data_IF_352364552360
#
_entry.id   IF_352364552360
#
_cell.length_a   1.000
_cell.length_b   1.000
_cell.length_c   1.000
_cell.angle_alpha   90.00
_cell.angle_beta   90.00
_cell.angle_gamma   90.00
#
_symmetry.space_group_name_H-M   'P 1'
#
loop_
_entity.id
_entity.type
_entity.pdbx_description
1 polymer ?
#
# COMPACT_ATOMS: atom_id res chain seq x y z
N UNK A 1 -13.07 -3.93 -15.62
CA UNK A 1 -12.61 -2.94 -14.90
C UNK A 1 -12.28 -4.05 -13.87
N UNK A 2 -10.69 -3.47 -13.41
CA UNK A 2 -9.91 -3.96 -12.92
C UNK A 2 -10.12 -3.50 -11.99
N UNK A 3 -11.18 -4.18 -10.80
CA UNK A 3 -11.36 -3.99 -9.09
C UNK A 3 -10.16 -4.45 -8.32
N UNK A 4 -9.94 -3.48 -7.19
CA UNK A 4 -9.09 -3.55 -5.63
C UNK A 4 -9.62 -5.40 -5.71
N UNK A 5 -9.09 -6.32 -5.29
CA UNK A 5 -8.97 -7.76 -4.31
C UNK A 5 -9.81 -7.27 -2.67
N UNK A 6 -9.55 -5.64 -2.58
CA UNK A 6 -10.54 -5.50 -1.24
C UNK A 6 -11.39 -4.44 -1.25
N UNK A 7 -12.08 -5.38 -0.58
CA UNK A 7 -13.44 -4.25 -0.06
C UNK A 7 -13.27 -3.01 0.55
N UNK A 8 -13.72 -2.18 0.40
CA UNK A 8 -13.81 -0.67 1.09
C UNK A 8 -13.90 -1.12 3.28
N UNK A 9 -14.65 -2.16 3.52
CA UNK A 9 -14.77 -2.55 4.60
C UNK A 9 -13.18 -3.15 5.04
N UNK A 10 -12.58 -4.17 4.38
CA UNK A 10 -11.74 -4.71 4.90
C UNK A 10 -10.04 -3.78 4.99
N UNK A 11 -10.35 -2.84 3.72
CA UNK A 11 -9.02 -1.51 4.30
C UNK A 11 -9.01 -1.20 5.03
N UNK A 12 -10.34 -0.58 5.65
CA UNK A 12 -10.40 -0.14 6.77
C UNK A 12 -10.32 -0.78 8.03
N UNK A 13 -10.75 -1.71 8.34
CA UNK A 13 -10.19 -3.04 9.10
C UNK A 13 -8.30 -2.72 9.34
N UNK A 14 -7.85 -3.58 7.93
CA UNK A 14 -6.46 -3.48 7.94
C UNK A 14 -5.81 -1.84 8.35
N UNK A 15 -6.44 -1.25 7.96
CA UNK A 15 -5.45 0.31 8.73
C UNK A 15 -5.82 0.36 10.11
N UNK A 16 -6.25 -0.14 10.34
CA UNK A 16 -6.76 0.29 12.23
C UNK A 16 -6.08 -0.52 12.92
N UNK A 17 -5.71 -1.88 12.34
CA UNK A 17 -4.90 -3.12 13.05
C UNK A 17 -4.01 -2.79 12.72
N UNK A 18 -3.42 -1.70 12.35
CA UNK A 18 -2.31 -1.72 11.71
C UNK A 18 -1.07 -0.82 12.18
N UNK A 19 0.23 -1.28 13.20
CA UNK A 19 0.31 -0.40 14.30
C UNK A 19 1.20 1.20 13.42
N UNK A 20 2.05 0.60 12.05
CA UNK A 20 2.18 1.40 11.34
C UNK A 20 1.69 2.37 10.25
N UNK A 21 0.41 1.89 9.80
CA UNK A 21 -0.67 2.80 9.13
C UNK A 21 -1.54 4.05 10.21
N UNK A 22 -2.08 3.10 11.61
CA UNK A 22 -2.66 3.63 12.49
C UNK A 22 -1.94 4.86 12.89
N UNK A 23 -0.51 4.48 13.06
CA UNK A 23 0.19 5.58 13.72
C UNK A 23 0.51 6.71 12.66
N UNK A 24 0.54 6.61 11.49
CA UNK A 24 0.49 7.40 10.71
C UNK A 24 -0.70 8.59 10.46
N UNK A 25 -1.65 7.62 10.57
CA UNK A 25 -3.08 8.21 10.44
C UNK A 25 -3.27 8.67 11.88
N UNK A 26 -2.63 8.76 12.97
CA UNK A 26 -2.40 9.71 13.97
C UNK A 26 -1.65 11.20 13.83
N UNK A 27 -0.43 10.72 13.55
CA UNK A 27 0.37 11.98 12.89
C UNK A 27 -0.16 12.82 11.41
N UNK A 28 -1.07 12.46 10.69
CA UNK A 28 -1.79 12.91 9.93
C UNK A 28 -2.79 13.97 10.15
N UNK A 29 -3.42 13.04 11.25
CA UNK A 29 -4.55 14.19 12.03
C UNK A 29 -4.13 14.90 13.39
N UNK A 30 -2.93 14.44 14.44
CA UNK A 30 -2.67 15.79 15.00
C UNK A 30 -1.37 16.76 14.80
N UNK A 31 -1.15 16.44 13.68
CA UNK A 31 0.40 17.03 13.03
C UNK A 31 1.55 16.11 13.14
N UNK A 32 2.12 16.17 12.24
CA UNK A 32 3.90 15.30 12.44
C UNK A 32 4.50 16.31 13.09
N UNK A 33 5.53 14.85 13.75
CA UNK A 33 6.44 15.84 14.61
C UNK A 33 7.99 15.99 13.40
N UNK A 34 8.55 16.76 14.02
CA UNK A 34 10.14 17.31 13.17
C UNK A 34 10.67 16.31 12.90
N UNK A 35 10.86 14.86 13.77
CA UNK A 35 11.89 14.08 13.60
C UNK A 35 10.44 12.99 13.89
N UNK A 36 10.96 11.73 12.71
CA UNK A 36 10.44 10.66 12.84
C UNK A 36 11.32 9.31 12.74
N UNK A 37 10.88 8.27 13.59
CA UNK A 37 11.94 7.19 13.51
C UNK A 37 11.79 6.68 11.61
N UNK A 38 12.64 5.72 11.54
CA UNK A 38 13.03 5.27 10.19
C UNK A 38 11.76 4.48 9.46
N UNK A 39 10.91 3.87 10.20
CA UNK A 39 9.69 3.36 10.11
C UNK A 39 8.99 4.16 8.92
N UNK A 40 8.99 5.29 9.56
CA UNK A 40 8.00 6.67 9.08
C UNK A 40 8.25 8.02 8.17
N UNK A 41 9.32 7.44 7.92
CA UNK A 41 10.38 8.50 7.00
C UNK A 41 9.96 8.60 5.67
N UNK A 42 9.64 7.57 4.57
CA UNK A 42 8.92 7.29 3.50
C UNK A 42 7.22 8.25 3.88
N UNK A 43 6.58 8.39 5.17
CA UNK A 43 5.19 9.02 4.91
C UNK A 43 5.96 10.41 5.43
N UNK A 44 6.46 10.42 6.30
CA UNK A 44 7.07 12.20 6.68
C UNK A 44 7.38 12.60 5.19
N UNK A 45 8.36 11.76 4.37
CA UNK A 45 9.10 12.92 2.83
C UNK A 45 7.37 13.07 2.46
N UNK A 46 6.05 12.42 2.21
CA UNK A 46 4.91 13.12 1.31
C UNK A 46 3.99 13.09 2.17
N UNK A 47 4.07 13.59 4.01
CA UNK A 47 3.14 13.66 4.81
C UNK A 47 2.43 15.27 4.11
N UNK A 48 2.29 16.28 3.49
CA UNK A 48 1.42 16.96 2.75
C UNK A 48 0.53 16.20 1.87
N UNK A 49 1.21 15.37 1.26
CA UNK A 49 -0.12 14.42 0.03
C UNK A 49 -0.82 13.47 0.60
N UNK A 50 -0.56 13.02 2.01
CA UNK A 50 -1.34 11.94 3.01
C UNK A 50 -2.39 12.69 3.58
N UNK A 51 -4.02 11.51 2.62
CA UNK A 51 -4.72 12.24 3.78
C UNK A 51 -5.39 11.32 4.04
N UNK A 52 -6.32 11.53 5.14
CA UNK A 52 -7.42 10.37 5.55
C UNK A 52 -8.61 10.70 4.87
N UNK A 53 -9.50 9.13 4.09
CA UNK A 53 -11.24 9.34 3.78
C UNK A 53 -11.16 7.93 4.51
N UNK A 54 -12.51 8.42 4.41
CA UNK A 54 -13.13 7.30 5.32
C UNK A 54 -12.93 6.05 5.86
N UNK A 55 -11.77 6.64 6.73
CA UNK A 55 -10.56 5.25 8.09
C UNK A 55 -10.06 4.93 7.45
N UNK A 56 -9.75 4.95 5.91
CA UNK A 56 -8.48 4.28 5.18
C UNK A 56 -7.57 5.92 5.17
N UNK A 57 -6.14 5.44 4.76
CA UNK A 57 -4.80 6.16 4.76
C UNK A 57 -4.72 6.31 3.16
N UNK A 58 -4.99 7.43 2.52
CA UNK A 58 -4.24 7.69 1.10
C UNK A 58 -2.94 8.34 0.68
N UNK A 59 -2.42 8.32 -0.24
CA UNK A 59 -1.38 9.67 -0.88
C UNK A 59 -2.09 9.93 -2.33
N UNK A 60 -2.28 11.14 -2.27
CA UNK A 60 -2.99 11.60 -3.64
C UNK A 60 -4.10 11.00 -3.73
N UNK A 61 -4.80 10.12 -4.12
CA UNK A 61 -5.73 9.24 -5.18
C UNK A 61 -5.32 7.41 -4.51
N UNK A 62 -4.42 7.13 -4.08
CA UNK A 62 -3.97 5.86 -3.95
C UNK A 62 -4.02 5.28 -2.67
N UNK A 63 -4.72 4.34 -2.31
CA UNK A 63 -4.77 3.67 -0.87
C UNK A 63 -3.36 3.18 -0.20
N UNK A 64 -2.95 3.79 0.88
CA UNK A 64 -2.02 2.89 1.55
C UNK A 64 -2.46 2.03 2.07
N UNK A 65 -1.50 0.42 1.53
CA UNK A 65 -2.06 -0.61 2.24
C UNK A 65 -1.13 -1.18 3.39
N UNK A 66 -1.92 -1.64 4.39
CA UNK A 66 -1.05 -2.18 5.38
C UNK A 66 -0.55 -3.48 5.28
N UNK A 67 0.78 -3.80 6.00
CA UNK A 67 1.60 -5.19 5.75
C UNK A 67 0.49 -5.94 5.61
N UNK A 68 -0.38 -6.54 6.44
CA UNK A 68 -0.70 -7.66 6.56
C UNK A 68 -2.06 -8.06 5.63
N UNK A 69 -2.22 -6.58 4.60
CA UNK A 69 -3.27 -6.66 3.37
C UNK A 69 -2.18 -7.33 2.09
N UNK A 70 -0.80 -6.45 1.84
CA UNK A 70 -0.10 -6.67 0.72
C UNK A 70 -0.11 -8.08 -0.14
N UNK A 71 0.12 -9.25 0.92
CA UNK A 71 0.12 -10.17 0.30
C UNK A 71 -1.05 -10.84 -0.66
N UNK A 72 -2.43 -10.65 0.30
CA UNK A 72 -3.52 -10.60 -0.63
C UNK A 72 -3.75 -10.01 -1.99
N UNK A 73 -3.37 -8.52 -1.77
CA UNK A 73 -3.00 -7.91 -2.88
C UNK A 73 -2.10 -8.29 -4.20
N UNK A 74 -0.71 -9.06 -3.79
CA UNK A 74 0.21 -9.22 -4.81
C UNK A 74 -0.30 -10.59 -5.20
N UNK A 75 -1.01 -11.26 -4.13
CA UNK A 75 -1.89 -12.80 -4.82
C UNK A 75 -2.16 -12.55 -5.96
N UNK A 76 -3.31 -12.20 -5.69
CA UNK A 76 -4.38 -11.35 -7.15
C UNK A 76 -3.94 -10.67 -7.83
N UNK A 77 -3.08 -9.30 -7.84
CA UNK A 77 -2.32 -8.97 -8.74
C UNK A 77 -1.73 -10.42 -10.03
N UNK A 78 -1.46 -11.23 -8.84
CA UNK A 78 -0.31 -12.42 -9.75
C UNK A 78 -1.37 -13.65 -10.77
N UNK A 79 -2.35 -13.44 -10.23
CA UNK A 79 -3.52 -14.67 -11.03
C UNK A 79 -3.34 -14.94 -12.25
N UNK A 80 -3.15 -13.91 -12.81
CA UNK A 80 -2.99 -14.11 -14.52
C UNK A 80 -1.52 -14.77 -14.92
N UNK A 81 -0.73 -14.83 -13.98
CA UNK A 81 0.91 -14.12 -14.19
C UNK A 81 1.10 -13.11 -15.54
N UNK A 82 0.81 -12.17 -15.26
CA UNK A 82 0.88 -10.94 -16.10
C UNK A 82 2.23 -10.25 -16.39
N UNK A 83 3.10 -10.56 -15.71
CA UNK A 83 4.33 -10.42 -15.32
C UNK A 83 5.02 -8.90 -14.79
N UNK A 84 5.94 -8.49 -14.60
CA UNK A 84 6.47 -7.64 -13.72
C UNK A 84 5.62 -5.97 -14.53
N UNK A 85 6.10 -5.66 -15.86
CA UNK A 85 5.44 -4.51 -16.05
C UNK A 85 3.76 -4.39 -15.50
N UNK A 86 3.33 -5.08 -16.36
CA UNK A 86 1.77 -5.26 -16.05
C UNK A 86 1.43 -4.84 -14.56
N UNK A 87 2.48 -5.92 -13.58
CA UNK A 87 1.51 -5.78 -12.46
C UNK A 87 2.14 -4.40 -11.57
N UNK A 88 3.51 -3.85 -11.92
CA UNK A 88 3.63 -2.37 -11.58
C UNK A 88 2.95 -1.56 -12.14
N UNK A 89 2.02 -1.39 -13.19
CA UNK A 89 1.35 -0.38 -13.98
C UNK A 89 0.29 -0.41 -13.47
N UNK A 90 -0.28 -1.56 -13.12
CA UNK A 90 -1.77 -1.57 -12.62
C UNK A 90 -1.25 -1.49 -11.17
N UNK A 91 -1.12 -1.66 -10.12
CA UNK A 91 -0.81 -1.50 -9.08
C UNK A 91 -0.86 0.45 -8.37
N UNK A 92 0.78 0.44 -9.00
CA UNK A 92 1.09 2.00 -8.73
C UNK A 92 -0.84 2.83 -9.42
N UNK A 93 -1.16 2.30 -10.15
CA UNK A 93 -2.53 3.23 -10.06
C UNK A 93 -3.66 3.17 -9.04
N UNK A 94 -3.59 2.90 -7.74
CA UNK A 94 -4.65 2.10 -7.30
C UNK A 94 -3.99 1.95 -5.14
N UNK A 95 -2.70 1.95 -5.50
CA UNK A 95 -2.23 1.22 -4.01
C UNK A 95 -0.96 1.70 -4.09
N UNK A 96 -0.85 2.12 -2.72
CA UNK A 96 1.15 2.32 -2.52
C UNK A 96 1.49 1.77 -1.09
N UNK A 97 2.40 1.53 -1.08
CA UNK A 97 2.88 1.27 0.56
C UNK A 97 4.45 1.59 0.03
N UNK A 98 5.43 1.55 1.19
CA UNK A 98 6.34 1.19 1.04
C UNK A 98 7.34 0.16 0.84
N UNK A 99 8.24 0.10 -0.18
CA UNK A 99 8.35 -1.48 -1.35
C UNK A 99 7.94 -1.67 -2.00
N UNK A 100 6.55 -1.46 -2.57
CA UNK A 100 5.91 -1.93 -3.57
C UNK A 100 6.09 -2.57 -4.71
N UNK A 101 6.80 -1.79 -5.54
CA UNK A 101 8.18 -2.62 -6.51
C UNK A 101 8.52 -3.46 -6.21
N UNK A 102 9.70 -3.39 -5.05
CA UNK A 102 9.98 -4.71 -4.70
C UNK A 102 9.84 -6.13 -4.38
N UNK A 103 8.69 -5.58 -3.86
CA UNK A 103 7.63 -6.98 -3.45
C UNK A 103 6.80 -7.53 -4.76
N UNK A 104 6.92 -6.54 -5.48
CA UNK A 104 5.88 -7.19 -7.11
C UNK A 104 7.15 -8.05 -7.63
N UNK A 105 8.66 -7.50 -7.90
CA UNK A 105 9.84 -7.97 -8.29
C UNK A 105 9.68 -9.10 -7.42
N UNK A 106 9.97 -9.48 -6.44
CA UNK A 106 10.21 -10.59 -5.80
C UNK A 106 9.04 -11.63 -6.33
N UNK A 107 8.07 -11.31 -5.88
CA UNK A 107 6.77 -12.52 -6.22
C UNK A 107 7.44 -13.06 -7.64
N UNK A 108 7.17 -11.88 -8.87
CA UNK A 108 7.11 -12.70 -9.81
C UNK A 108 8.81 -13.07 -10.51
N UNK A 109 10.14 -13.34 -9.98
CA UNK A 109 10.85 -13.60 -10.03
C UNK A 109 10.78 -14.77 -9.09
N UNK A 110 10.06 -14.98 -7.87
CA UNK A 110 9.54 -16.81 -7.30
C UNK A 110 8.65 -17.34 -8.18
N UNK A 111 7.85 -17.19 -9.58
CA UNK A 111 7.31 -17.72 -9.76
C UNK A 111 8.15 -18.57 -11.29
N UNK A 112 7.97 -19.62 -11.24
CA UNK A 112 8.61 -20.26 -12.21
C UNK A 112 7.84 -19.84 -13.92
N UNK A 113 6.89 -19.62 -13.96
CA UNK A 113 5.63 -19.48 -15.17
C UNK A 113 6.09 -18.21 -15.74
N UNK A 114 6.82 -16.71 -14.43
CA UNK A 114 6.81 -15.80 -14.86
C UNK A 114 8.11 -15.46 -14.78
N UNK A 115 9.38 -16.13 -14.91
CA UNK A 115 10.88 -16.27 -14.26
C UNK A 115 11.54 -16.25 -15.55
#
# INVERSE_FOLDING_TARGET
>A
MSTLPLTHKQLKIASRCDGVVSKVMQYTRQGWPNTVPKAFKCYWTRRNEVTIEAASLLWGTKVVISETCRDRILTSLHESHPGIVRMKSQTRSYVWWPGLDKDIEKLVKSCDPCS
#
